data_IF_820809250399
#
_entry.id   IF_820809250399
#
_cell.length_a   1.000
_cell.length_b   1.000
_cell.length_c   1.000
_cell.angle_alpha   90.00
_cell.angle_beta   90.00
_cell.angle_gamma   90.00
#
_symmetry.space_group_name_H-M   'P 1'
#
loop_
_entity.id
_entity.type
_entity.pdbx_description
1 polymer ?
#
# COMPACT_ATOMS: atom_id res chain seq x y z
N UNK A 1 7.94 -26.17 12.67
CA UNK A 1 7.95 -24.91 12.07
C UNK A 1 7.61 -24.45 10.44
N UNK A 2 6.64 -23.63 10.17
CA UNK A 2 6.18 -23.59 9.05
C UNK A 2 7.81 -23.26 8.02
N UNK A 3 7.69 -23.61 7.17
CA UNK A 3 9.23 -23.53 5.98
C UNK A 3 9.86 -22.57 6.01
N UNK A 4 10.48 -22.19 6.37
CA UNK A 4 11.52 -20.87 6.41
C UNK A 4 11.71 -20.30 4.75
N UNK A 5 11.77 -21.53 3.86
CA UNK A 5 11.69 -21.53 2.44
C UNK A 5 10.93 -20.65 1.93
N UNK A 6 9.94 -21.34 2.59
CA UNK A 6 8.21 -20.32 2.10
C UNK A 6 8.08 -18.78 1.79
N UNK A 7 8.72 -18.88 2.99
CA UNK A 7 9.01 -16.81 2.81
C UNK A 7 9.73 -16.49 2.29
N UNK A 8 11.35 -17.28 1.95
CA UNK A 8 12.28 -16.19 0.65
C UNK A 8 11.57 -16.80 -0.37
N UNK A 9 10.85 -17.77 -0.65
CA UNK A 9 10.24 -18.15 -2.06
C UNK A 9 9.22 -16.89 -1.89
N UNK A 10 8.22 -16.51 -1.48
CA UNK A 10 7.42 -15.37 -1.55
C UNK A 10 7.71 -13.97 -1.72
N UNK A 11 8.81 -13.85 -0.92
CA UNK A 11 10.11 -12.42 -1.15
C UNK A 11 10.40 -12.20 -2.76
N UNK A 12 10.84 -13.74 -3.37
CA UNK A 12 11.12 -13.76 -4.46
C UNK A 12 10.20 -13.88 -5.44
N UNK A 13 8.96 -14.19 -5.24
CA UNK A 13 7.49 -14.60 -6.08
C UNK A 13 7.15 -12.72 -5.99
N UNK A 14 6.71 -12.22 -4.78
CA UNK A 14 6.81 -10.43 -5.10
C UNK A 14 7.39 -10.24 -5.93
N UNK A 15 8.59 -10.24 -6.05
CA UNK A 15 9.47 -9.16 -6.66
C UNK A 15 9.51 -9.61 -8.24
N UNK A 16 9.38 -10.78 -8.63
CA UNK A 16 9.22 -11.12 -9.91
C UNK A 16 7.40 -10.64 -10.62
N UNK A 17 6.77 -10.62 -9.75
CA UNK A 17 5.40 -10.53 -9.84
C UNK A 17 5.21 -8.93 -9.69
N UNK A 18 6.09 -7.98 -9.31
CA UNK A 18 6.04 -6.61 -9.48
C UNK A 18 6.95 -6.50 -10.85
N UNK A 19 7.88 -6.86 -10.85
CA UNK A 19 8.95 -6.35 -12.21
C UNK A 19 7.97 -7.00 -13.58
N UNK A 20 7.04 -7.56 -13.54
CA UNK A 20 6.47 -8.46 -14.73
C UNK A 20 5.06 -7.81 -14.72
N UNK A 21 4.65 -6.92 -14.14
CA UNK A 21 3.48 -6.52 -13.56
C UNK A 21 2.63 -5.63 -14.73
N UNK A 22 1.90 -6.53 -15.72
CA UNK A 22 1.18 -5.29 -16.89
C UNK A 22 -0.43 -5.24 -16.56
N UNK A 23 -1.10 -4.31 -16.15
CA UNK A 23 -2.49 -4.20 -15.90
C UNK A 23 -2.79 -4.01 -18.13
N UNK A 24 -3.90 -4.87 -18.51
CA UNK A 24 -4.07 -4.19 -19.77
C UNK A 24 -5.03 -3.18 -19.79
N UNK A 25 -5.84 -2.94 -18.69
CA UNK A 25 -7.25 -2.00 -18.69
C UNK A 25 -6.27 -0.77 -18.41
N UNK A 26 -6.35 0.79 -18.81
CA UNK A 26 -6.21 1.65 -18.35
C UNK A 26 -6.84 2.14 -17.23
N UNK A 27 -5.50 2.47 -16.35
CA UNK A 27 -5.42 2.72 -14.81
C UNK A 27 -5.62 4.46 -14.90
N UNK A 28 -6.95 5.07 -13.87
CA UNK A 28 -7.00 6.24 -14.22
C UNK A 28 -5.62 6.97 -12.15
N UNK A 29 -5.78 5.77 -11.66
CA UNK A 29 -4.97 5.99 -10.96
C UNK A 29 -4.72 4.56 -9.92
N UNK A 30 -3.74 4.75 -9.20
CA UNK A 30 -3.26 3.79 -8.17
C UNK A 30 -2.95 4.69 -6.80
N UNK A 31 -3.83 3.84 -5.15
CA UNK A 31 -2.90 4.22 -4.44
C UNK A 31 -1.85 3.92 -3.97
N UNK A 32 -0.62 3.99 -3.71
CA UNK A 32 0.49 2.94 -3.21
C UNK A 32 0.61 3.76 -1.74
N UNK A 33 0.84 2.80 -0.98
CA UNK A 33 1.67 3.01 0.71
C UNK A 33 2.48 1.97 0.71
N UNK A 34 3.00 1.90 2.14
CA UNK A 34 3.54 1.05 2.80
C UNK A 34 2.38 0.40 3.53
N UNK A 35 2.40 -0.44 4.04
CA UNK A 35 1.13 -1.36 5.22
C UNK A 35 1.19 -0.43 6.26
N UNK A 36 0.14 0.27 7.24
CA UNK A 36 0.12 1.08 8.22
C UNK A 36 -0.28 2.86 7.83
N UNK A 37 -0.15 2.69 6.07
CA UNK A 37 -0.32 4.39 6.29
C UNK A 37 -2.00 5.14 5.50
N UNK A 38 -3.04 3.90 6.16
CA UNK A 38 -4.88 4.44 6.18
C UNK A 38 -4.77 4.62 4.82
N UNK A 39 -4.83 3.51 3.86
CA UNK A 39 -4.44 3.77 2.36
C UNK A 39 -5.99 2.95 1.69
N UNK A 40 -6.53 2.06 2.72
CA UNK A 40 -8.02 1.16 2.34
C UNK A 40 -9.10 2.07 2.38
N UNK A 41 -9.36 3.32 3.14
CA UNK A 41 -10.61 4.63 2.80
C UNK A 41 -9.78 5.00 1.85
N UNK A 42 -9.08 5.42 1.62
CA UNK A 42 -9.29 6.50 -0.10
C UNK A 42 -9.09 5.50 -1.18
N UNK A 43 -8.40 4.53 -0.99
CA UNK A 43 -9.26 3.56 -1.83
C UNK A 43 -9.97 3.07 -2.34
N UNK A 44 -11.01 2.87 -0.78
CA UNK A 44 -12.59 2.30 -1.35
C UNK A 44 -12.97 3.97 -2.02
N UNK A 45 -13.15 4.93 -1.15
CA UNK A 45 -13.71 6.21 -2.16
C UNK A 45 -13.40 6.28 -3.30
N UNK A 46 -11.56 5.86 -3.82
CA UNK A 46 -11.42 6.73 -5.02
C UNK A 46 -12.25 5.50 -6.18
N UNK A 47 -12.57 4.29 -5.42
CA UNK A 47 -13.23 3.29 -6.14
C UNK A 47 -14.44 3.81 -7.15
N UNK A 48 -15.11 4.77 -6.30
CA UNK A 48 -16.65 5.22 -6.62
C UNK A 48 -16.71 6.13 -7.86
N UNK A 49 -15.08 6.75 -8.08
CA UNK A 49 -15.02 7.96 -8.96
C UNK A 49 -13.60 7.59 -10.29
N UNK A 50 -13.44 6.70 -10.11
CA UNK A 50 -12.14 6.10 -10.96
C UNK A 50 -11.96 4.77 -11.31
N UNK A 51 -11.23 3.95 -12.32
CA UNK A 51 -10.47 2.92 -11.74
C UNK A 51 -9.42 2.94 -11.50
N UNK A 52 -9.48 2.24 -10.06
CA UNK A 52 -8.42 2.60 -8.96
C UNK A 52 -7.98 1.07 -8.58
N UNK A 53 -7.12 0.84 -7.55
CA UNK A 53 -6.71 -0.50 -6.82
C UNK A 53 -7.25 -1.31 -6.79
N UNK A 54 -9.28 -1.57 -6.31
CA UNK A 54 -10.32 -2.67 -5.86
C UNK A 54 -10.75 -2.97 -7.34
N UNK A 55 -10.59 -1.96 -8.69
CA UNK A 55 -11.11 -2.38 -9.99
C UNK A 55 -10.00 -3.37 -9.87
N UNK A 56 -9.42 -2.95 -10.38
CA UNK A 56 -7.93 -3.83 -10.94
C UNK A 56 -8.02 -5.31 -9.85
N UNK A 57 -7.77 -5.27 -8.78
CA UNK A 57 -7.82 -6.30 -7.74
C UNK A 57 -8.76 -7.31 -7.74
N UNK A 58 -9.95 -6.60 -8.25
CA UNK A 58 -11.39 -7.78 -8.27
C UNK A 58 -11.73 -8.03 -10.00
N UNK A 59 -11.31 -6.78 -10.86
CA UNK A 59 -11.40 -7.54 -11.70
C UNK A 59 -10.32 -9.03 -12.70
N UNK A 60 -8.76 -8.67 -12.29
CA UNK A 60 -7.55 -9.15 -12.73
C UNK A 60 -7.56 -10.02 -11.60
N UNK A 61 -7.95 -10.36 -10.38
CA UNK A 61 -7.32 -10.97 -9.14
C UNK A 61 -5.71 -10.69 -9.06
N UNK A 62 -5.33 -9.49 -8.91
CA UNK A 62 -4.02 -9.45 -8.83
C UNK A 62 -4.17 -8.90 -7.25
N UNK A 63 -2.77 -9.13 -6.72
CA UNK A 63 -2.77 -8.91 -4.94
C UNK A 63 -1.76 -7.73 -4.27
N UNK A 64 -2.45 -7.18 -3.77
CA UNK A 64 -1.62 -6.25 -3.63
C UNK A 64 -0.99 -4.60 -3.88
N UNK A 65 -1.88 -4.30 -5.26
CA UNK A 65 -1.38 -3.31 -5.83
C UNK A 65 -1.20 -2.13 -5.30
N UNK A 66 -1.44 -1.78 -3.82
CA UNK A 66 -1.24 -0.48 -3.02
C UNK A 66 -0.16 -0.61 -2.62
N UNK A 67 0.87 -1.67 -2.26
CA UNK A 67 1.85 -1.99 -1.86
C UNK A 67 3.22 -2.83 -2.47
N UNK A 68 2.81 -2.30 -3.46
CA UNK A 68 4.20 -2.47 -4.68
C UNK A 68 5.36 -1.86 -3.70
N UNK A 69 6.61 -2.42 -3.79
CA UNK A 69 7.96 -2.22 -3.34
C UNK A 69 8.45 -1.25 -4.35
N UNK A 70 8.68 -0.76 -5.88
CA UNK A 70 8.85 0.16 -6.42
C UNK A 70 7.79 -0.19 -7.63
N UNK A 71 7.99 0.99 -8.29
CA UNK A 71 6.75 1.00 -9.70
C UNK A 71 7.32 0.21 -10.82
N UNK A 72 6.51 -0.55 -11.07
CA UNK A 72 6.56 -1.80 -12.67
C UNK A 72 6.93 -0.72 -13.55
N UNK A 73 8.11 -1.56 -14.48
CA UNK A 73 7.99 -0.84 -15.72
C UNK A 73 6.95 -0.68 -16.53
N UNK A 74 5.83 -1.00 -16.51
CA UNK A 74 4.90 -1.28 -17.50
C UNK A 74 4.03 0.08 -17.80
N UNK A 75 4.75 0.50 -15.69
CA UNK A 75 3.55 1.85 -15.83
C UNK A 75 4.40 3.27 -15.95
N UNK A 76 5.11 3.47 -15.55
CA UNK A 76 6.26 4.32 -16.92
C UNK A 76 6.05 4.25 -18.25
N UNK A 77 5.48 3.34 -18.65
CA UNK A 77 4.89 3.21 -20.54
C UNK A 77 3.89 3.80 -20.66
N UNK A 78 2.64 3.24 -19.56
CA UNK A 78 1.19 3.73 -19.50
C UNK A 78 1.20 5.41 -19.36
N UNK A 79 1.70 5.72 -18.70
CA UNK A 79 1.81 6.81 -17.50
C UNK A 79 0.95 6.69 -16.69
N UNK A 80 0.96 6.07 -15.59
CA UNK A 80 0.30 5.54 -14.91
C UNK A 80 -0.16 6.73 -13.54
N UNK A 81 -1.21 7.69 -13.37
CA UNK A 81 -1.18 8.37 -12.38
C UNK A 81 -1.08 8.02 -10.95
N UNK A 82 -0.59 8.05 -9.74
CA UNK A 82 0.40 7.59 -8.33
C UNK A 82 -0.46 8.71 -7.55
N UNK A 83 -1.07 8.24 -6.35
CA UNK A 83 -1.18 8.68 -5.56
C UNK A 83 -0.16 8.13 -4.34
N UNK A 84 0.77 8.90 -3.55
CA UNK A 84 1.94 7.99 -2.68
C UNK A 84 1.48 8.46 -1.66
N UNK A 85 1.04 7.85 -0.69
CA UNK A 85 0.92 7.88 1.07
C UNK A 85 2.20 7.79 1.69
N UNK A 86 2.17 9.19 2.17
CA UNK A 86 3.69 8.77 3.49
C UNK A 86 3.79 8.92 4.54
N UNK A 87 4.53 8.58 5.22
CA UNK A 87 4.15 8.62 7.19
C UNK A 87 5.27 8.25 7.73
N UNK A 88 5.61 9.71 9.10
CA UNK A 88 6.75 8.52 9.97
C UNK A 88 6.81 7.45 9.82
N UNK A 89 8.26 6.53 9.74
CA UNK A 89 8.47 5.76 9.63
C UNK A 89 8.31 5.17 11.02
N UNK A 90 8.62 5.05 12.09
CA UNK A 90 8.57 4.63 13.08
C UNK A 90 7.09 4.50 13.62
N UNK A 91 6.18 5.67 13.01
CA UNK A 91 4.32 5.63 13.41
C UNK A 91 4.12 3.72 12.55
N UNK A 92 4.84 4.13 10.91
CA UNK A 92 4.35 2.85 10.09
C UNK A 92 4.93 1.38 11.15
N UNK A 93 6.46 1.79 12.05
CA UNK A 93 6.63 -0.09 12.26
C UNK A 93 5.71 0.19 13.79
N UNK A 94 5.35 0.93 14.37
CA UNK A 94 4.35 0.78 15.31
C UNK A 94 2.88 0.33 14.88
N UNK A 95 2.26 0.83 13.81
CA UNK A 95 1.23 0.25 13.10
C UNK A 95 1.13 -1.27 12.75
N UNK A 96 2.19 -1.11 12.02
CA UNK A 96 2.48 -2.98 11.72
C UNK A 96 2.84 -4.27 13.06
N UNK A 97 3.85 -3.44 13.68
CA UNK A 97 3.92 -3.91 14.73
C UNK A 97 2.87 -4.60 15.67
N UNK A 98 2.14 -3.49 16.15
CA UNK A 98 0.51 -3.88 16.93
C UNK A 98 -0.41 -4.71 15.48
N UNK A 99 0.07 -5.08 14.52
CA UNK A 99 -1.16 -6.12 14.09
C UNK A 99 -0.14 -7.04 13.52
N UNK A 100 0.53 -7.53 13.94
CA UNK A 100 1.53 -9.12 13.60
C UNK A 100 1.80 -8.44 12.51
N UNK A 101 2.04 -7.90 11.69
CA UNK A 101 2.49 -7.67 10.25
C UNK A 101 3.22 -7.13 9.62
N UNK A 102 4.44 -7.09 10.47
CA UNK A 102 6.02 -7.03 10.22
C UNK A 102 6.27 -8.23 9.21
N UNK A 103 6.21 -9.41 9.44
CA UNK A 103 6.70 -10.28 8.43
C UNK A 103 6.26 -10.39 7.38
N UNK A 104 5.21 -9.96 7.22
CA UNK A 104 4.57 -9.92 5.80
C UNK A 104 4.62 -8.55 4.82
N UNK A 105 4.73 -7.80 5.62
CA UNK A 105 5.50 -6.31 5.33
C UNK A 105 6.59 -6.59 4.23
N UNK A 106 8.08 -7.22 5.27
CA UNK A 106 9.26 -7.30 4.63
C UNK A 106 9.39 -8.45 3.51
N UNK A 107 8.30 -9.60 3.44
CA UNK A 107 7.83 -9.88 1.98
C UNK A 107 7.41 -9.11 1.06
N UNK A 108 6.41 -8.24 1.50
CA UNK A 108 5.93 -7.31 0.25
C UNK A 108 6.72 -6.54 -0.41
N UNK A 109 8.08 -5.76 0.53
CA UNK A 109 9.32 -5.23 0.30
C UNK A 109 10.29 -6.20 -0.17
N UNK A 110 9.89 -7.38 -0.70
CA UNK A 110 11.29 -8.52 -1.13
C UNK A 110 12.39 -8.94 -0.87
N UNK A 111 11.86 -8.58 0.92
CA UNK A 111 13.06 -8.88 1.80
C UNK A 111 13.40 -10.70 1.02
N UNK A 112 14.55 -10.64 1.16
CA UNK A 112 14.49 -12.75 1.34
C UNK A 112 14.67 -13.15 2.52
N UNK A 113 14.73 -12.74 3.80
CA UNK A 113 14.92 -13.24 4.96
C UNK A 113 13.83 -12.32 5.98
N UNK A 114 12.86 -12.54 5.80
CA UNK A 114 11.79 -11.93 6.46
C UNK A 114 11.54 -12.43 8.03
N UNK A 115 12.22 -13.43 8.08
CA UNK A 115 11.72 -14.30 9.40
C UNK A 115 13.40 -14.19 10.09
N UNK A 116 14.37 -13.75 9.93
CA UNK A 116 15.94 -13.62 10.53
C UNK A 116 15.33 -13.51 11.80
N UNK A 117 15.12 -12.08 12.27
CA UNK A 117 15.26 -11.41 13.72
C UNK A 117 13.81 -11.89 13.99
N UNK A 118 12.76 -12.59 13.76
CA UNK A 118 11.96 -12.79 14.11
C UNK A 118 11.40 -14.27 15.00
N UNK A 119 12.35 -15.44 14.08
CA UNK A 119 12.36 -16.58 14.25
C UNK A 119 13.60 -16.56 14.90
N UNK A 120 14.69 -16.91 13.99
CA UNK A 120 15.92 -17.43 14.24
C UNK A 120 16.69 -16.84 15.62
N UNK A 121 17.06 -15.39 15.62
CA UNK A 121 17.69 -14.27 15.97
C UNK A 121 17.15 -13.78 17.25
N UNK A 122 15.42 -13.49 16.84
CA UNK A 122 14.45 -12.77 18.11
C UNK A 122 14.92 -11.52 18.47
N UNK A 123 15.30 -10.85 17.80
CA UNK A 123 16.59 -9.65 18.18
C UNK A 123 15.33 -8.23 17.60
N UNK A 124 14.33 -7.53 18.53
CA UNK A 124 13.45 -6.55 18.14
C UNK A 124 14.29 -5.19 17.68
N UNK A 125 15.34 -5.19 17.98
CA UNK A 125 16.50 -3.88 17.98
C UNK A 125 16.70 -4.05 16.15
N UNK A 126 17.31 -4.82 15.83
CA UNK A 126 17.86 -5.77 14.59
C UNK A 126 16.18 -5.52 13.91
N UNK A 127 15.71 -6.49 13.74
CA UNK A 127 14.10 -6.38 13.38
C UNK A 127 13.57 -5.12 12.79
N UNK A 128 13.53 -4.18 13.78
CA UNK A 128 12.99 -2.72 13.72
C UNK A 128 13.78 -2.11 12.72
N UNK A 129 15.49 -1.98 12.63
CA UNK A 129 16.02 -1.20 12.08
C UNK A 129 16.40 -1.89 10.40
N UNK A 130 15.80 -3.69 10.50
CA UNK A 130 15.70 -4.23 9.07
C UNK A 130 14.18 -3.68 8.50
N UNK A 131 13.23 -3.31 9.14
CA UNK A 131 12.27 -2.88 8.91
C UNK A 131 11.99 -1.59 8.04
N UNK A 132 12.80 -0.90 9.07
CA UNK A 132 13.11 0.50 8.47
C UNK A 132 13.88 1.17 6.80
N UNK A 133 15.38 0.38 7.29
CA UNK A 133 15.38 0.52 6.06
C UNK A 133 15.21 -0.31 4.57
N UNK A 134 13.81 -1.36 5.01
CA UNK A 134 13.71 -1.76 3.65
C UNK A 134 12.19 -0.42 3.22
N UNK A 135 11.37 0.03 4.26
CA UNK A 135 10.72 1.33 3.82
C UNK A 135 11.62 2.42 3.49
N UNK A 136 12.80 2.61 3.88
CA UNK A 136 13.55 3.93 2.93
C UNK A 136 13.37 3.25 1.65
N UNK A 137 14.07 2.07 1.48
CA UNK A 137 13.87 1.64 0.04
C UNK A 137 12.74 1.85 -0.77
N UNK A 138 12.04 1.12 0.12
CA UNK A 138 10.16 2.04 -0.63
C UNK A 138 10.08 2.88 -0.95
N UNK A 139 10.53 3.72 -0.22
CA UNK A 139 10.63 5.57 -0.90
C UNK A 139 10.95 6.12 -1.88
N UNK A 140 12.30 5.42 -1.62
CA UNK A 140 13.24 5.70 -2.81
C UNK A 140 13.46 5.45 -3.59
N UNK A 141 12.87 3.88 -4.25
CA UNK A 141 12.23 3.40 -5.06
C UNK A 141 10.95 4.26 -6.01
N UNK A 142 10.16 4.73 -5.40
CA UNK A 142 9.18 5.61 -5.83
C UNK A 142 9.26 6.74 -5.96
N UNK A 143 10.75 7.67 -5.36
CA UNK A 143 10.44 9.17 -5.83
C UNK A 143 11.36 8.94 -7.29
N UNK A 144 12.09 7.80 -7.95
CA UNK A 144 12.63 7.47 -9.43
C UNK A 144 11.71 8.16 -10.55
N UNK A 145 9.75 8.06 -9.62
CA UNK A 145 8.71 7.98 -10.33
C UNK A 145 8.34 9.30 -11.17
N UNK A 146 8.17 9.83 -12.27
CA UNK A 146 8.28 11.04 -13.18
C UNK A 146 7.16 11.74 -12.08
N UNK A 147 7.64 13.45 -11.62
CA UNK A 147 6.97 13.90 -10.63
C UNK A 147 5.32 14.47 -11.15
N UNK A 148 5.32 14.61 -12.61
CA UNK A 148 3.95 14.89 -13.24
C UNK A 148 3.01 13.50 -12.88
N UNK A 149 3.27 12.38 -12.87
CA UNK A 149 2.66 11.17 -12.79
C UNK A 149 2.50 10.61 -10.99
N UNK A 150 3.04 11.58 -10.30
CA UNK A 150 3.00 10.90 -8.58
C UNK A 150 2.69 12.18 -8.08
N UNK A 151 1.75 11.88 -7.19
CA UNK A 151 0.95 13.08 -6.03
C UNK A 151 1.29 12.34 -4.74
N UNK A 152 2.61 12.85 -3.66
CA UNK A 152 3.09 12.58 -2.58
C UNK A 152 2.36 13.44 -1.72
N UNK A 153 1.51 12.49 -0.48
CA UNK A 153 0.46 12.86 0.19
C UNK A 153 0.97 12.29 1.86
N UNK A 154 1.25 13.50 2.48
CA UNK A 154 1.47 13.11 4.10
C UNK A 154 -0.07 12.56 4.52
N UNK A 155 -0.07 11.07 5.10
CA UNK A 155 -1.11 10.68 5.71
C UNK A 155 -1.75 11.52 6.93
N UNK A 156 -0.57 12.34 7.72
CA UNK A 156 -1.70 13.37 8.98
C UNK A 156 -2.19 14.49 8.00
N UNK A 157 -2.13 14.89 6.89
CA UNK A 157 -2.68 15.49 6.29
C UNK A 157 -4.09 15.34 5.37
N UNK A 158 -4.28 14.07 4.75
CA UNK A 158 -5.13 13.64 3.74
C UNK A 158 -6.48 13.92 4.49
N UNK A 159 -6.87 13.76 5.46
CA UNK A 159 -7.89 13.68 6.21
C UNK A 159 -8.47 15.16 6.84
N UNK A 160 -7.22 15.56 6.90
CA UNK A 160 -7.25 17.13 7.52
C UNK A 160 -6.91 18.55 6.76
N UNK A 161 -6.37 18.37 5.75
CA UNK A 161 -6.36 19.38 5.31
C UNK A 161 -7.38 19.44 4.30
N UNK A 162 -8.26 20.87 3.31
CA UNK A 162 -9.09 21.04 2.42
C UNK A 162 -8.49 20.90 1.20
N UNK A 163 -7.16 21.64 1.59
CA UNK A 163 -6.37 21.55 0.07
C UNK A 163 -5.73 20.27 -0.14
N UNK A 164 -5.45 19.24 0.35
CA UNK A 164 -5.23 17.73 0.23
C UNK A 164 -6.06 17.58 -1.24
N UNK A 165 -7.72 17.22 -0.09
CA UNK A 165 -8.99 16.79 -0.72
C UNK A 165 -8.71 17.38 -2.69
N UNK A 166 -8.93 18.92 -2.74
CA UNK A 166 -8.31 19.49 -3.81
C UNK A 166 -7.33 19.39 -4.49
N UNK A 167 -6.44 18.80 -4.00
CA UNK A 167 -4.91 18.50 -4.99
C UNK A 167 -5.06 17.12 -5.14
N UNK A 168 -5.84 16.23 -4.68
CA UNK A 168 -6.44 14.57 -5.32
C UNK A 168 -7.21 15.02 -6.25
N UNK A 169 -8.34 16.12 -6.17
CA UNK A 169 -9.81 16.21 -6.89
C UNK A 169 -8.97 16.34 -8.61
N UNK A 170 -7.96 17.65 -8.47
CA UNK A 170 -7.37 18.52 -9.82
C UNK A 170 -6.14 17.25 -10.35
N UNK A 171 -5.39 16.41 -9.64
CA UNK A 171 -4.53 15.81 -9.48
C UNK A 171 -5.09 14.90 -11.01
N UNK A 172 -6.10 14.21 -9.87
CA UNK A 172 -7.28 12.99 -10.92
C UNK A 172 -7.81 13.56 -12.40
N UNK A 173 -8.31 14.73 -12.77
CA UNK A 173 -8.79 16.03 -13.39
C UNK A 173 -10.28 15.28 -13.44
N UNK A 174 -10.76 14.78 -11.59
CA UNK A 174 -12.76 14.52 -11.60
C UNK A 174 -13.30 15.92 -11.89
N UNK A 175 -14.03 15.64 -12.52
CA UNK A 175 -15.64 16.63 -12.79
C UNK A 175 -16.40 16.60 -11.89
N UNK A 176 -16.74 15.57 -10.80
CA UNK A 176 -18.25 15.69 -9.97
C UNK A 176 -17.34 15.95 -8.68
N UNK A 177 -18.10 16.97 -8.65
CA UNK A 177 -17.67 17.86 -7.46
C UNK A 177 -18.16 17.07 -6.04
N UNK A 178 -19.41 16.54 -6.08
CA UNK A 178 -19.91 15.12 -4.94
C UNK A 178 -18.46 14.58 -4.13
N UNK A 179 -17.38 14.44 -5.20
CA UNK A 179 -16.10 14.05 -4.99
C UNK A 179 -15.88 15.19 -3.22
N UNK A 180 -15.59 16.27 -3.43
CA UNK A 180 -14.74 17.29 -2.47
C UNK A 180 -16.20 16.98 -1.32
N UNK A 181 -17.19 17.00 -1.62
CA UNK A 181 -18.29 16.80 -0.56
C UNK A 181 -18.41 15.75 0.48
N UNK A 182 -18.45 14.46 -0.29
CA UNK A 182 -18.38 13.44 0.42
C UNK A 182 -17.00 12.69 0.67
N UNK A 183 -16.10 13.26 0.51
CA UNK A 183 -14.43 13.16 1.00
C UNK A 183 -14.56 12.30 2.39
N UNK A 184 -13.65 11.29 2.62
CA UNK A 184 -14.12 10.84 4.02
C UNK A 184 -13.44 11.48 5.17
N UNK A 185 -13.55 10.95 5.96
CA UNK A 185 -13.36 12.16 7.11
C UNK A 185 -12.14 11.05 8.16
N UNK A 186 -11.22 11.15 9.06
CA UNK A 186 -10.64 10.63 9.60
C UNK A 186 -11.35 10.23 10.55
N UNK A 187 -11.28 8.36 10.21
CA UNK A 187 -11.55 7.55 11.87
C UNK A 187 -10.91 6.50 12.42
N UNK A 188 -10.18 6.86 13.77
CA UNK A 188 -9.37 5.97 13.93
C UNK A 188 -9.86 4.44 14.08
N UNK A 189 -9.53 3.61 14.29
CA UNK A 189 -9.99 2.07 14.38
C UNK A 189 -9.89 1.76 15.93
N UNK A 190 -11.09 1.65 16.52
CA UNK A 190 -11.68 1.43 17.84
C UNK A 190 -10.91 -0.43 17.83
N UNK A 191 -9.37 -0.04 18.42
CA UNK A 191 -9.12 -1.38 18.79
C UNK A 191 -9.43 -2.41 19.92
N UNK A 192 -10.27 -3.36 19.96
CA UNK A 192 -10.50 -3.97 20.93
C UNK A 192 -10.49 -5.13 20.97
N UNK A 193 -10.60 -6.15 21.80
CA UNK A 193 -10.37 -7.92 21.63
C UNK A 193 -10.71 -8.18 20.06
N UNK A 194 -11.63 -8.10 19.57
CA UNK A 194 -12.35 -8.45 18.56
C UNK A 194 -11.76 -7.24 17.46
N UNK A 195 -11.15 -7.06 17.01
CA UNK A 195 -10.65 -5.67 16.30
C UNK A 195 -10.29 -7.11 14.91
N UNK A 196 -11.05 -6.80 13.66
CA UNK A 196 -10.67 -6.76 12.58
C UNK A 196 -10.26 -6.10 11.98
N UNK A 197 -8.75 -6.31 11.39
CA UNK A 197 -8.23 -5.28 10.31
C UNK A 197 -9.35 -4.64 9.35
N UNK A 198 -9.59 -3.87 8.75
CA UNK A 198 -10.30 -3.62 7.30
C UNK A 198 -9.86 -3.95 5.63
N UNK A 199 -8.47 -4.52 5.91
CA UNK A 199 -7.84 -4.92 4.64
C UNK A 199 -8.24 -6.78 4.87
N UNK A 200 -8.87 -6.98 5.98
CA UNK A 200 -9.09 -8.69 6.00
C UNK A 200 -9.90 -8.69 5.43
N UNK A 201 -11.50 -7.86 5.83
CA UNK A 201 -12.65 -8.29 5.08
C UNK A 201 -13.16 -7.97 3.17
N UNK A 202 -12.05 -6.80 3.44
CA UNK A 202 -11.47 -6.10 2.23
C UNK A 202 -11.25 -7.92 0.84
N UNK A 203 -10.25 -7.60 1.40
CA UNK A 203 -9.25 -9.07 0.89
C UNK A 203 -10.40 -10.56 0.33
N UNK A 204 -11.37 -10.74 1.49
CA UNK A 204 -11.68 -11.79 1.56
C UNK A 204 -13.57 -11.70 0.67
N UNK A 205 -13.58 -10.31 0.91
CA UNK A 205 -14.73 -9.89 -0.32
C UNK A 205 -14.21 -9.99 -1.87
N UNK A 206 -12.72 -9.27 -2.07
CA UNK A 206 -11.96 -9.50 -3.57
C UNK A 206 -11.63 -10.63 -4.07
N UNK A 207 -11.86 -11.87 -3.44
CA UNK A 207 -11.37 -13.04 -3.48
C UNK A 207 -12.25 -14.24 -3.44
N UNK A 208 -13.41 -13.81 -2.83
CA UNK A 208 -14.35 -14.73 -2.33
C UNK A 208 -13.40 -15.68 -1.30
N UNK A 209 -12.54 -16.09 -0.51
CA UNK A 209 -12.65 -16.29 0.77
C UNK A 209 -13.44 -16.78 1.61
N UNK A 210 -13.97 -17.25 2.09
CA UNK A 210 -14.84 -17.50 3.05
C UNK A 210 -14.41 -17.69 4.52
#
# INVERSE_FOLDING_TARGET
>A
MPNLLVYTRRGIGYKIKNNFLNIPNKIDCLVISPGGCGSVSLIKYLNEYCKSNIYFEKKFKIFGLGHLYKPPPSFFKKKVKIILLKRNLNEIYKSMKNRGFIKNSLNTYGDLFPFLYINIFKNEKNLKKKFINNLKIFYSNWNLYPKEQILKINYNDLYSKVSVKKKIFKFLNLNNKNFLDKFPNYKRYKKDQKFIDPSTPLMKKIYNIK
#
